data_IF_677451023756
#
_entry.id   IF_677451023756
#
_cell.length_a   1.000
_cell.length_b   1.000
_cell.length_c   1.000
_cell.angle_alpha   90.00
_cell.angle_beta   90.00
_cell.angle_gamma   90.00
#
_symmetry.space_group_name_H-M   'P 1'
#
loop_
_entity.id
_entity.type
_entity.pdbx_description
1 polymer ?
#
# COMPACT_ATOMS: atom_id res chain seq x y z
N UNK A 1 16.08 1.47 15.33
CA UNK A 1 14.66 1.95 15.31
C UNK A 1 13.31 1.12 14.11
N UNK A 2 13.73 -0.04 13.41
CA UNK A 2 12.73 -0.54 12.51
C UNK A 2 12.61 -2.27 13.31
N UNK A 3 13.92 -2.45 14.10
CA UNK A 3 13.99 -3.52 14.76
C UNK A 3 13.75 -3.57 16.55
N UNK A 4 13.17 -2.43 16.78
CA UNK A 4 13.20 -2.01 17.94
C UNK A 4 11.25 -2.43 18.67
N UNK A 5 10.41 -3.00 17.53
CA UNK A 5 8.81 -3.19 17.88
C UNK A 5 8.31 -2.12 17.63
N UNK A 6 8.71 -1.01 16.82
CA UNK A 6 7.90 0.18 16.83
C UNK A 6 7.30 0.16 15.80
N UNK A 7 6.01 0.62 15.69
CA UNK A 7 5.02 0.65 13.96
C UNK A 7 5.32 1.88 13.75
N UNK A 8 5.76 2.41 12.67
CA UNK A 8 6.09 3.60 11.49
C UNK A 8 4.73 3.79 10.76
N UNK A 9 3.74 4.74 10.90
CA UNK A 9 3.09 5.45 9.74
C UNK A 9 3.66 6.50 8.94
N UNK A 10 4.11 5.95 7.75
CA UNK A 10 4.54 6.63 7.10
C UNK A 10 3.53 7.33 6.00
N UNK A 11 3.22 8.83 5.56
CA UNK A 11 2.54 9.18 4.48
C UNK A 11 3.53 10.13 3.77
N UNK A 12 3.54 9.40 2.66
CA UNK A 12 4.49 10.25 1.55
C UNK A 12 3.64 10.05 -0.14
N UNK A 13 3.86 11.43 -0.74
CA UNK A 13 3.75 11.19 -2.06
C UNK A 13 4.76 10.26 -3.27
N UNK A 14 5.85 10.11 -2.75
CA UNK A 14 6.83 9.41 -3.32
C UNK A 14 6.80 8.09 -3.15
N UNK A 15 6.44 7.41 -4.66
CA UNK A 15 6.15 5.98 -4.10
C UNK A 15 7.27 4.89 -4.36
N UNK A 16 8.29 5.42 -4.52
CA UNK A 16 9.81 4.71 -4.59
C UNK A 16 9.82 4.36 -3.24
N UNK A 17 9.69 5.47 -2.26
CA UNK A 17 9.85 5.64 -1.12
C UNK A 17 8.78 4.44 -0.19
N UNK A 18 8.20 4.42 -0.46
CA UNK A 18 6.78 3.55 -0.51
C UNK A 18 7.19 2.14 -0.46
N UNK A 19 7.59 1.86 -2.17
CA UNK A 19 7.95 0.29 -2.11
C UNK A 19 9.52 -0.14 -1.43
N UNK A 20 10.25 0.53 -0.92
CA UNK A 20 11.45 0.59 -0.47
C UNK A 20 11.63 0.08 1.33
N UNK A 21 10.48 1.19 1.41
CA UNK A 21 10.46 0.73 3.11
C UNK A 21 9.10 0.42 3.64
N UNK A 22 8.26 0.01 3.18
CA UNK A 22 6.79 -0.79 3.48
C UNK A 22 6.66 -1.87 3.31
N UNK A 23 6.47 -2.56 4.56
CA UNK A 23 6.03 -4.07 4.89
C UNK A 23 4.76 -4.43 4.18
N UNK A 24 3.90 -3.53 4.39
CA UNK A 24 2.34 -3.12 4.16
C UNK A 24 1.97 -1.83 3.88
N UNK A 25 1.14 -2.09 2.78
CA UNK A 25 0.24 -0.07 2.36
C UNK A 25 -1.03 -0.35 2.47
N UNK A 26 -1.62 0.41 3.07
CA UNK A 26 -3.15 0.70 2.71
C UNK A 26 -3.32 2.12 1.79
N UNK A 27 -4.24 1.74 0.73
CA UNK A 27 -4.28 3.15 -0.61
C UNK A 27 -5.72 3.21 -0.06
N UNK A 28 -6.14 4.46 -0.23
CA UNK A 28 -7.30 5.46 0.39
C UNK A 28 -8.00 5.97 -1.45
N UNK A 29 -8.91 5.95 -1.40
CA UNK A 29 -9.37 6.93 -2.68
C UNK A 29 -10.65 7.32 -2.97
N UNK A 30 -10.82 8.08 -2.70
CA UNK A 30 -12.26 8.87 -2.64
C UNK A 30 -13.03 8.91 -1.15
N UNK A 31 -12.02 8.71 -0.29
CA UNK A 31 -12.49 8.27 1.21
C UNK A 31 -12.41 7.17 1.27
N UNK A 32 -12.36 6.29 0.88
CA UNK A 32 -12.80 4.37 1.11
C UNK A 32 -11.46 3.74 1.06
N UNK A 33 -11.12 2.59 1.23
CA UNK A 33 -9.88 2.05 1.04
C UNK A 33 -10.02 1.44 -0.22
N UNK A 34 -9.33 1.61 -1.09
CA UNK A 34 -9.40 1.39 -2.40
C UNK A 34 -8.40 -0.52 -2.71
N UNK A 35 -7.59 -0.46 -1.69
CA UNK A 35 -6.82 -1.60 -1.46
C UNK A 35 -5.39 -1.55 -0.27
N UNK A 36 -4.71 -2.95 0.00
CA UNK A 36 -4.14 -3.17 0.88
C UNK A 36 -3.17 -4.57 0.18
N UNK A 37 -1.68 -3.57 0.31
CA UNK A 37 -0.89 -4.54 -0.25
C UNK A 37 0.28 -4.78 0.78
N UNK A 38 1.29 -5.75 0.62
CA UNK A 38 2.05 -6.52 1.42
C UNK A 38 3.04 -7.00 0.66
N UNK A 39 4.62 -7.17 1.08
CA UNK A 39 5.55 -7.74 0.46
C UNK A 39 5.64 -7.53 -0.85
N UNK A 40 5.49 -8.84 -1.93
CA UNK A 40 6.04 -8.56 -2.93
C UNK A 40 4.75 -7.96 -4.08
N UNK A 41 3.45 -7.08 -3.43
CA UNK A 41 2.42 -7.01 -4.18
C UNK A 41 2.76 -5.20 -4.42
N UNK A 42 3.74 -4.62 -3.41
CA UNK A 42 4.30 -3.34 -2.96
C UNK A 42 5.10 -3.01 -3.89
N UNK A 43 4.30 -2.51 -5.58
CA UNK A 43 5.28 -2.28 -6.82
C UNK A 43 4.46 -0.76 -6.74
N UNK A 44 5.23 0.06 -7.82
CA UNK A 44 4.58 1.11 -8.06
C UNK A 44 3.74 1.09 -9.05
N UNK A 45 3.57 0.08 -9.85
CA UNK A 45 2.26 -0.11 -10.54
C UNK A 45 0.98 -0.28 -9.96
N UNK A 46 1.10 -1.70 -8.87
CA UNK A 46 0.16 -1.89 -8.09
C UNK A 46 -0.46 -0.63 -7.50
N UNK A 47 0.57 0.27 -6.80
CA UNK A 47 0.19 1.47 -6.16
C UNK A 47 -0.23 2.59 -7.13
N UNK A 48 0.00 2.76 -8.22
CA UNK A 48 -0.35 4.31 -8.90
C UNK A 48 -1.79 3.49 -9.41
N UNK A 49 -2.28 2.17 -9.91
CA UNK A 49 -3.17 1.60 -10.10
C UNK A 49 -4.64 1.46 -8.89
N UNK A 50 -3.90 1.52 -7.91
CA UNK A 50 -4.90 2.08 -6.50
C UNK A 50 -5.51 3.23 -6.30
N UNK A 51 -4.82 3.93 -6.51
CA UNK A 51 -4.25 5.52 -6.20
C UNK A 51 -5.06 6.31 -7.33
N UNK A 52 -4.88 5.65 -8.84
CA UNK A 52 -6.47 6.01 -9.57
C UNK A 52 -7.42 5.84 -9.54
N UNK A 53 -8.04 4.99 -8.72
CA UNK A 53 -9.25 4.47 -7.95
C UNK A 53 -9.22 3.11 -8.89
N UNK A 54 -8.51 2.64 -9.56
CA UNK A 54 -8.39 0.87 -10.22
C UNK A 54 -8.34 -0.01 -9.21
N UNK A 55 -8.96 -1.35 -9.47
CA UNK A 55 -8.84 -2.20 -8.61
C UNK A 55 -8.53 -3.42 -8.83
N UNK A 56 -7.27 -3.39 -8.19
CA UNK A 56 -6.36 -4.97 -8.75
C UNK A 56 -7.34 -6.24 -9.05
N UNK A 57 -7.05 -6.66 -9.87
CA UNK A 57 -8.40 -8.05 -10.44
C UNK A 57 -7.45 -9.43 -9.47
N UNK A 58 -8.07 -9.18 -8.06
CA UNK A 58 -8.30 -10.18 -7.24
C UNK A 58 -8.89 -9.81 -6.43
N UNK A 59 -10.64 -10.51 -6.31
CA UNK A 59 -11.37 -10.27 -4.62
C UNK A 59 -10.78 -11.93 -4.43
N UNK A 60 -10.11 -11.37 -3.63
CA UNK A 60 -10.05 -12.05 -2.08
C UNK A 60 -9.55 -11.80 -1.23
N UNK A 61 -10.07 -10.71 -0.31
CA UNK A 61 -9.48 -11.15 1.67
C UNK A 61 -10.35 -10.66 2.44
N UNK A 62 -11.74 -10.70 2.37
CA UNK A 62 -12.22 -10.79 3.48
C UNK A 62 -12.82 -12.21 3.77
N UNK A 63 -12.32 -13.02 4.69
CA UNK A 63 -12.24 -14.31 5.50
C UNK A 63 -11.00 -14.29 6.65
#
# INVERSE_FOLDING_TARGET
MRDEGAAILLVSSELSEIVDLADRVVVLFGGEVAGRLSGDQIEEESLGLLMMGGRSGSGAVDG
#
